data_IF_540892953091
#
_entry.id   IF_540892953091
#
_cell.length_a   1.000
_cell.length_b   1.000
_cell.length_c   1.000
_cell.angle_alpha   90.00
_cell.angle_beta   90.00
_cell.angle_gamma   90.00
#
_symmetry.space_group_name_H-M   'P 1'
#
loop_
_entity.id
_entity.type
_entity.pdbx_description
1 polymer ?
#
# COMPACT_ATOMS: atom_id res chain seq x y z
N UNK A 1 16.82 -40.70 -43.74
CA UNK A 1 18.06 -40.06 -42.79
C UNK A 1 17.52 -38.46 -42.41
N UNK A 2 16.24 -38.46 -42.54
CA UNK A 2 15.85 -37.17 -42.56
C UNK A 2 14.62 -37.30 -41.12
N UNK A 3 14.09 -38.18 -40.66
CA UNK A 3 12.99 -38.60 -39.82
C UNK A 3 13.96 -37.86 -38.14
N UNK A 4 14.96 -39.19 -38.23
CA UNK A 4 15.72 -38.40 -36.42
C UNK A 4 16.13 -36.58 -36.22
N UNK A 5 16.53 -35.58 -37.20
CA UNK A 5 16.53 -34.54 -37.49
C UNK A 5 14.76 -33.71 -36.72
N UNK A 6 13.91 -34.26 -37.38
CA UNK A 6 12.86 -33.70 -37.12
C UNK A 6 12.23 -33.89 -35.43
N UNK A 7 13.07 -35.40 -35.18
CA UNK A 7 12.24 -35.85 -34.15
C UNK A 7 13.32 -34.93 -32.48
N UNK A 8 14.50 -34.78 -32.76
CA UNK A 8 15.39 -34.10 -31.86
C UNK A 8 14.94 -32.67 -31.82
N UNK A 9 14.66 -31.94 -33.33
CA UNK A 9 13.96 -30.78 -32.91
C UNK A 9 12.73 -30.73 -32.22
N UNK A 10 11.76 -31.34 -32.49
CA UNK A 10 10.47 -31.76 -31.73
C UNK A 10 10.78 -31.37 -30.56
N UNK A 11 11.36 -32.67 -29.90
CA UNK A 11 12.04 -32.49 -28.04
C UNK A 11 12.64 -31.17 -28.04
N UNK A 12 13.34 -30.63 -28.63
CA UNK A 12 13.80 -29.32 -28.38
C UNK A 12 12.35 -28.29 -28.18
N UNK A 13 11.81 -28.27 -28.85
CA UNK A 13 10.92 -27.13 -28.97
C UNK A 13 9.93 -27.24 -27.47
N UNK A 14 9.67 -28.99 -27.38
CA UNK A 14 8.53 -29.55 -26.55
C UNK A 14 9.34 -29.33 -24.21
N UNK A 15 10.69 -29.54 -25.00
CA UNK A 15 11.45 -29.28 -23.54
C UNK A 15 11.96 -27.30 -23.83
N UNK A 16 12.05 -26.61 -24.21
CA UNK A 16 11.86 -25.71 -24.00
C UNK A 16 10.88 -24.77 -23.89
N UNK A 17 9.60 -25.42 -24.09
CA UNK A 17 8.46 -24.64 -24.34
C UNK A 17 8.11 -25.48 -22.42
N UNK A 18 8.67 -26.50 -22.25
CA UNK A 18 8.23 -27.29 -20.37
C UNK A 18 9.02 -26.14 -19.72
N UNK A 19 10.18 -26.21 -20.05
CA UNK A 19 11.03 -25.30 -19.30
C UNK A 19 10.40 -23.58 -19.00
N UNK A 20 10.01 -22.74 -20.41
CA UNK A 20 9.41 -22.06 -20.43
C UNK A 20 8.28 -21.61 -19.84
N UNK A 21 7.00 -23.14 -19.62
CA UNK A 21 5.69 -22.79 -18.91
C UNK A 21 6.11 -23.27 -17.44
N UNK A 22 7.86 -23.81 -16.88
CA UNK A 22 7.62 -24.19 -15.41
C UNK A 22 8.28 -22.95 -15.04
N UNK A 23 9.52 -22.01 -15.70
CA UNK A 23 9.76 -20.38 -15.05
C UNK A 23 9.17 -19.55 -15.26
N UNK A 24 7.87 -19.46 -16.16
CA UNK A 24 6.48 -18.78 -16.33
C UNK A 24 5.69 -18.96 -15.44
N UNK A 25 6.52 -18.72 -14.37
CA UNK A 25 5.27 -19.15 -13.17
C UNK A 25 3.96 -17.56 -12.79
N UNK A 26 3.51 -17.48 -14.02
CA UNK A 26 2.41 -16.33 -14.23
C UNK A 26 1.22 -16.54 -13.67
N UNK A 27 1.36 -17.07 -12.38
CA UNK A 27 0.25 -16.41 -11.19
C UNK A 27 0.66 -14.66 -10.81
N UNK A 28 2.14 -14.38 -10.43
CA UNK A 28 2.75 -13.41 -9.90
C UNK A 28 1.96 -11.97 -10.59
N UNK A 29 1.45 -12.13 -12.28
CA UNK A 29 1.30 -11.24 -12.86
C UNK A 29 -0.23 -10.42 -11.95
N UNK A 30 -1.43 -11.33 -12.04
CA UNK A 30 -2.59 -10.54 -11.70
C UNK A 30 -2.55 -9.95 -10.13
N UNK A 31 -1.65 -10.97 -9.84
CA UNK A 31 -1.59 -10.54 -7.75
C UNK A 31 -1.10 -9.18 -8.38
N UNK A 32 0.27 -9.11 -9.15
CA UNK A 32 0.85 -7.64 -8.70
C UNK A 32 0.22 -7.07 -9.45
N UNK A 33 -1.16 -6.95 -10.24
CA UNK A 33 -1.81 -5.65 -11.57
C UNK A 33 -2.67 -5.75 -10.04
N UNK A 34 -3.39 -6.39 -9.63
CA UNK A 34 -4.14 -6.38 -8.22
C UNK A 34 -3.75 -5.28 -7.52
N UNK A 35 -2.62 -5.96 -6.81
CA UNK A 35 -1.73 -4.83 -6.37
C UNK A 35 -1.48 -3.63 -6.31
N UNK A 36 -0.56 -3.40 -7.71
CA UNK A 36 -0.48 -2.33 -7.55
C UNK A 36 -1.42 -1.08 -8.40
N UNK A 37 -2.81 -1.83 -8.77
CA UNK A 37 -3.84 -1.17 -8.67
C UNK A 37 -4.55 -0.80 -7.44
N UNK A 38 -3.98 -1.45 -6.41
CA UNK A 38 -4.81 -0.57 -5.07
C UNK A 38 -3.81 -0.19 -5.00
N UNK A 39 -3.09 -0.15 -4.64
CA UNK A 39 -1.60 1.18 -4.51
C UNK A 39 -2.43 2.36 -4.94
N UNK A 40 -2.49 2.60 -6.67
CA UNK A 40 -2.80 3.53 -6.66
C UNK A 40 -4.04 3.97 -6.09
N UNK A 41 -5.29 3.22 -6.29
CA UNK A 41 -6.81 3.70 -6.45
C UNK A 41 -6.74 4.37 -4.82
N UNK A 42 -6.01 3.77 -3.98
CA UNK A 42 -6.17 4.80 -2.50
C UNK A 42 -5.72 6.43 -2.43
N UNK A 43 -4.77 6.55 -3.13
CA UNK A 43 -4.81 7.86 -3.01
C UNK A 43 -5.71 8.78 -3.80
N UNK A 44 -6.14 8.13 -4.93
CA UNK A 44 -7.40 8.92 -5.75
C UNK A 44 -8.42 8.65 -4.95
N UNK A 45 -9.44 7.70 -4.19
CA UNK A 45 -9.78 7.61 -3.43
C UNK A 45 -10.19 8.94 -2.13
N UNK A 46 -9.07 8.66 -1.40
CA UNK A 46 -8.75 9.78 -0.30
C UNK A 46 -8.80 10.94 -1.09
N UNK A 47 -8.34 11.61 -1.90
CA UNK A 47 -8.39 13.30 -2.48
C UNK A 47 -9.50 13.20 -2.68
N UNK A 48 -10.36 12.10 -3.55
CA UNK A 48 -11.75 12.94 -3.82
C UNK A 48 -12.82 12.78 -2.53
N UNK A 49 -12.72 11.49 -1.43
CA UNK A 49 -13.66 12.05 -0.47
C UNK A 49 -13.62 13.30 0.25
N UNK A 50 -11.75 13.34 0.20
CA UNK A 50 -11.33 14.65 1.15
C UNK A 50 -11.78 16.12 0.35
N UNK A 51 -12.48 15.80 -0.88
CA UNK A 51 -12.81 16.93 -1.75
C UNK A 51 -14.55 17.60 -1.50
N UNK A 52 -15.05 16.29 -0.73
CA UNK A 52 -16.79 16.45 -0.64
C UNK A 52 -16.65 16.69 1.13
N UNK A 53 -15.74 16.05 2.00
CA UNK A 53 -16.04 16.00 3.27
C UNK A 53 -15.32 16.72 4.21
N UNK A 54 -15.21 17.42 5.68
CA UNK A 54 -13.98 17.74 6.06
C UNK A 54 -12.90 17.24 6.95
N UNK A 55 -13.43 16.41 6.94
CA UNK A 55 -12.05 14.86 7.83
C UNK A 55 -12.55 13.49 7.01
N UNK A 56 -11.16 12.99 6.69
CA UNK A 56 -11.57 11.66 6.17
C UNK A 56 -10.03 10.61 7.41
N UNK A 57 -10.87 9.90 7.86
CA UNK A 57 -10.45 8.62 8.43
C UNK A 57 -10.20 7.64 7.08
N UNK A 58 -9.11 7.54 7.00
CA UNK A 58 -8.10 6.14 5.42
C UNK A 58 -7.90 5.09 6.29
N UNK A 59 -8.58 4.00 6.31
CA UNK A 59 -8.05 2.64 6.53
C UNK A 59 -8.24 1.37 5.93
N UNK A 60 -6.86 0.77 5.59
CA UNK A 60 -6.86 -0.78 4.75
C UNK A 60 -7.63 -1.51 5.43
N UNK A 61 -8.24 -3.00 4.58
CA UNK A 61 -9.61 -3.76 4.82
C UNK A 61 -9.22 -4.54 6.26
N UNK A 62 -7.61 -4.40 6.07
CA UNK A 62 -6.98 -5.35 6.99
C UNK A 62 -6.76 -4.65 8.42
N UNK A 63 -6.83 -3.30 8.48
CA UNK A 63 -6.86 -2.50 9.85
C UNK A 63 -8.01 -2.45 10.57
N UNK A 64 -7.84 -2.43 12.02
CA UNK A 64 -8.83 -2.53 12.81
C UNK A 64 -8.55 -1.72 14.46
N UNK A 65 -9.78 -0.75 14.76
CA UNK A 65 -9.24 -0.14 16.05
C UNK A 65 -9.45 -0.86 16.90
N UNK A 66 -8.90 -0.36 18.43
CA UNK A 66 -8.87 -1.10 19.49
C UNK A 66 -10.01 -0.33 20.54
N UNK A 67 -10.16 1.02 19.76
CA UNK A 67 -10.74 1.83 21.17
C UNK A 67 -12.02 2.38 20.27
N UNK A 68 -12.95 3.28 21.20
CA UNK A 68 -13.77 3.78 20.05
C UNK A 68 -13.79 5.47 20.87
N UNK A 69 -12.55 5.82 20.98
CA UNK A 69 -11.92 6.97 21.31
C UNK A 69 -11.17 7.72 20.88
N UNK A 70 -11.70 7.64 19.24
CA UNK A 70 -11.65 7.97 17.91
C UNK A 70 -12.09 9.73 17.67
N UNK A 71 -12.27 10.34 18.90
CA UNK A 71 -12.18 11.88 18.43
C UNK A 71 -11.59 12.80 18.58
N UNK A 72 -10.58 12.43 19.53
CA UNK A 72 -9.38 13.21 19.78
C UNK A 72 -8.55 12.87 18.57
N UNK A 73 -8.31 12.37 17.42
CA UNK A 73 -7.86 12.21 16.61
C UNK A 73 -8.37 12.80 15.27
N UNK A 74 -9.72 12.87 14.89
CA UNK A 74 -10.25 13.59 13.82
C UNK A 74 -10.14 14.26 13.17
N UNK A 75 -9.77 15.64 14.09
CA UNK A 75 -8.77 17.25 14.04
C UNK A 75 -7.89 17.37 13.82
N UNK A 76 -6.70 16.60 13.05
CA UNK A 76 -5.29 16.79 12.72
C UNK A 76 -5.18 17.83 13.04
N UNK A 77 -4.19 18.86 13.88
CA UNK A 77 -3.79 20.05 14.01
C UNK A 77 -3.49 20.76 12.56
N UNK A 78 -2.06 19.86 11.89
CA UNK A 78 -1.97 20.29 10.94
C UNK A 78 -2.21 19.33 9.55
N UNK A 79 -4.08 19.10 9.58
CA UNK A 79 -4.69 18.69 8.51
C UNK A 79 -4.22 17.25 7.82
N UNK A 80 -3.04 16.40 8.75
CA UNK A 80 -3.02 15.35 8.57
C UNK A 80 -2.24 14.42 9.73
N UNK A 81 -2.40 13.27 10.39
CA UNK A 81 -2.46 12.54 10.86
C UNK A 81 -1.92 10.88 10.75
N UNK A 82 -0.59 10.53 10.99
CA UNK A 82 -0.02 9.15 10.86
C UNK A 82 0.41 8.41 11.87
N UNK A 83 1.04 7.60 11.62
CA UNK A 83 1.30 6.53 12.54
C UNK A 83 3.19 5.78 12.02
N UNK A 84 3.93 6.31 12.93
CA UNK A 84 5.45 5.25 12.39
C UNK A 84 5.77 4.13 12.31
N UNK A 85 6.72 3.97 11.31
CA UNK A 85 7.50 2.31 11.80
C UNK A 85 8.84 2.65 12.30
N UNK A 86 9.35 1.67 12.29
CA UNK A 86 10.65 1.36 13.09
C UNK A 86 11.48 1.15 11.85
N UNK A 87 11.24 1.59 10.41
CA UNK A 87 12.21 1.67 9.08
C UNK A 87 12.15 3.01 8.74
N UNK A 88 12.91 3.88 8.36
CA UNK A 88 13.32 4.75 7.79
C UNK A 88 12.62 5.21 6.38
N UNK A 89 12.40 5.99 6.17
CA UNK A 89 11.75 6.40 4.91
C UNK A 89 12.66 5.82 3.86
N UNK A 90 13.64 5.83 3.62
CA UNK A 90 14.80 5.93 2.61
C UNK A 90 15.64 4.33 2.36
N UNK A 91 14.56 3.37 3.70
CA UNK A 91 14.99 2.13 3.85
C UNK A 91 14.32 1.30 2.88
N UNK A 92 13.10 2.35 2.61
CA UNK A 92 11.75 1.12 2.01
C UNK A 92 11.43 2.13 0.49
N UNK A 93 12.48 3.11 0.09
CA UNK A 93 12.01 3.59 -1.29
C UNK A 93 13.01 3.98 -1.85
N UNK A 94 12.62 3.22 -3.31
CA UNK A 94 13.49 3.09 -4.56
C UNK A 94 13.68 4.34 -4.75
N UNK A 95 15.20 4.63 -5.15
CA UNK A 95 15.73 5.70 -5.78
C UNK A 95 15.17 6.43 -6.78
N UNK A 96 14.85 6.51 -7.86
CA UNK A 96 14.34 6.66 -8.53
C UNK A 96 13.05 7.63 -8.03
N UNK A 97 11.88 7.03 -7.31
CA UNK A 97 11.35 8.18 -6.91
C UNK A 97 11.76 9.49 -6.23
N UNK A 98 13.31 9.05 -5.90
CA UNK A 98 13.43 10.55 -5.11
C UNK A 98 13.93 11.41 -6.02
N UNK A 99 14.55 10.92 -7.45
CA UNK A 99 14.83 11.81 -8.73
C UNK A 99 13.80 12.21 -9.19
N UNK A 100 12.39 11.44 -8.98
CA UNK A 100 10.90 12.32 -9.82
C UNK A 100 10.53 13.06 -9.02
N UNK A 101 10.15 13.01 -7.45
CA UNK A 101 10.28 14.26 -6.62
C UNK A 101 11.49 15.57 -6.48
N UNK A 102 12.56 15.14 -7.64
CA UNK A 102 13.58 16.18 -7.01
C UNK A 102 14.63 16.64 -5.52
N UNK A 103 14.25 15.49 -4.92
CA UNK A 103 14.70 14.79 -3.62
C UNK A 103 16.06 14.38 -3.36
N UNK A 104 16.42 14.48 -2.21
CA UNK A 104 17.75 13.44 -1.93
C UNK A 104 17.39 12.56 -1.08
N UNK A 105 17.32 11.03 -1.07
CA UNK A 105 17.57 10.25 -0.13
C UNK A 105 17.81 10.95 1.55
N UNK A 106 19.44 11.50 1.41
CA UNK A 106 19.64 11.63 2.27
C UNK A 106 19.49 12.57 3.37
N UNK A 107 17.89 13.45 2.96
CA UNK A 107 17.09 14.38 4.02
C UNK A 107 15.92 13.00 4.28
N UNK A 108 15.69 11.97 4.42
CA UNK A 108 15.29 11.07 4.60
C UNK A 108 15.86 9.83 5.73
N UNK A 109 17.14 10.16 5.47
CA UNK A 109 17.78 8.93 6.29
C UNK A 109 17.22 8.82 8.26
N UNK A 110 16.38 10.00 8.50
CA UNK A 110 16.65 9.51 10.04
C UNK A 110 15.04 10.03 10.22
N UNK A 111 14.24 10.63 9.16
CA UNK A 111 12.44 10.74 9.13
C UNK A 111 12.10 9.02 9.42
N UNK A 112 11.23 8.78 10.19
CA UNK A 112 10.66 7.21 10.27
C UNK A 112 9.55 7.13 9.36
N UNK A 113 9.35 5.96 8.89
CA UNK A 113 8.69 5.56 7.20
C UNK A 113 7.12 5.49 7.90
N UNK A 114 6.30 6.43 7.76
CA UNK A 114 4.72 6.45 8.21
C UNK A 114 4.29 5.40 7.65
N UNK A 115 3.11 4.51 8.05
CA UNK A 115 2.41 3.43 7.34
C UNK A 115 1.35 4.44 6.53
N UNK A 116 0.50 4.20 5.38
CA UNK A 116 -0.16 4.58 4.58
C UNK A 116 -1.43 3.57 4.78
N UNK A 117 -2.04 2.58 5.48
CA UNK A 117 -2.89 1.88 5.42
C UNK A 117 -3.70 2.30 6.48
N UNK A 118 -3.51 3.38 7.42
CA UNK A 118 -4.10 4.27 7.99
C UNK A 118 -3.79 5.87 8.29
N UNK A 119 -4.78 6.93 7.87
CA UNK A 119 -4.39 7.80 8.02
C UNK A 119 -5.84 8.98 8.30
N UNK A 120 -5.64 9.70 9.27
CA UNK A 120 -6.66 10.95 8.93
C UNK A 120 -6.45 12.00 8.60
N UNK A 121 -7.25 12.76 7.78
CA UNK A 121 -6.65 13.98 7.06
C UNK A 121 -7.75 14.98 6.67
N UNK A 122 -7.48 16.05 7.51
CA UNK A 122 -8.19 17.10 7.27
C UNK A 122 -8.57 17.86 6.19
N UNK A 123 -9.82 18.69 5.34
CA UNK A 123 -9.92 19.39 4.41
C UNK A 123 -8.98 20.62 4.17
N UNK A 124 -7.81 20.71 4.45
CA UNK A 124 -6.93 22.10 4.62
C UNK A 124 -6.38 22.33 2.92
N UNK A 125 -6.12 23.37 2.36
CA UNK A 125 -6.13 23.95 1.13
C UNK A 125 -4.91 23.65 0.71
N UNK A 126 -3.62 23.72 1.91
CA UNK A 126 -2.30 23.19 1.80
C UNK A 126 -1.93 21.29 1.79
N UNK A 127 -2.79 20.85 2.59
CA UNK A 127 -2.70 19.20 2.49
C UNK A 127 -3.15 19.03 1.30
N UNK A 128 -4.55 19.53 0.87
CA UNK A 128 -4.96 19.42 -1.11
C UNK A 128 -3.91 19.19 -1.85
N UNK A 129 -3.60 20.82 -1.81
CA UNK A 129 -2.53 20.95 -2.51
C UNK A 129 -1.17 21.19 -2.70
N UNK A 130 -0.52 20.70 -1.70
CA UNK A 130 0.89 20.31 -1.31
C UNK A 130 1.35 18.45 -1.07
N UNK A 131 0.22 18.06 -0.56
CA UNK A 131 0.30 16.38 -0.28
C UNK A 131 -0.46 15.55 -1.37
N UNK A 132 -2.23 15.64 -0.84
CA UNK A 132 -2.60 14.94 -1.71
C UNK A 132 -2.68 15.21 -3.43
N UNK A 133 -2.26 16.26 -4.14
CA UNK A 133 -2.32 16.47 -5.24
C UNK A 133 -0.83 15.59 -6.00
N UNK A 134 0.35 15.74 -5.11
CA UNK A 134 1.50 15.22 -5.71
C UNK A 134 1.67 13.74 -5.46
N UNK A 135 0.54 13.18 -4.24
CA UNK A 135 0.65 11.64 -3.65
C UNK A 135 -0.10 11.23 -4.88
N UNK A 136 -0.87 12.10 -5.25
CA UNK A 136 -1.93 10.89 -6.08
C UNK A 136 -1.36 11.34 -7.92
N UNK A 137 -0.55 12.35 -8.47
CA UNK A 137 0.01 12.78 -9.04
C UNK A 137 1.20 11.38 -9.90
N UNK A 138 2.20 10.97 -8.55
CA UNK A 138 3.16 10.13 -8.43
C UNK A 138 2.35 8.91 -8.44
N UNK A 139 0.84 8.57 -7.76
CA UNK A 139 0.29 7.21 -8.11
C UNK A 139 -0.35 7.12 -9.16
N UNK A 140 -0.53 7.95 -10.10
CA UNK A 140 -1.01 7.97 -11.34
C UNK A 140 0.18 7.82 -12.59
N UNK A 141 1.34 8.31 -11.78
CA UNK A 141 2.85 8.14 -12.44
C UNK A 141 3.59 6.89 -12.93
N UNK A 142 3.56 6.01 -13.38
CA UNK A 142 4.23 4.62 -13.92
C UNK A 142 5.13 4.68 -12.90
N UNK A 143 6.37 5.43 -13.71
CA UNK A 143 7.92 5.56 -12.92
C UNK A 143 8.36 6.39 -11.91
N UNK A 144 7.16 7.14 -11.49
CA UNK A 144 7.10 7.13 -10.27
C UNK A 144 6.65 6.16 -8.76
N UNK A 145 5.30 5.80 -9.23
CA UNK A 145 4.81 4.52 -8.10
C UNK A 145 5.51 3.28 -7.85
N UNK A 146 6.24 2.93 -9.38
CA UNK A 146 6.96 1.52 -9.31
C UNK A 146 7.76 1.40 -10.49
N UNK A 147 9.02 2.32 -10.37
CA UNK A 147 10.26 2.39 -11.39
C UNK A 147 10.73 1.12 -11.82
N UNK A 148 11.34 1.15 -13.02
CA UNK A 148 12.34 -0.12 -12.75
C UNK A 148 13.12 -0.28 -11.94
N UNK A 149 12.50 -2.22 -11.53
CA UNK A 149 13.15 -2.54 -10.30
C UNK A 149 12.89 -2.31 -8.84
N UNK A 150 11.65 -1.84 -8.77
CA UNK A 150 10.99 -1.79 -7.86
C UNK A 150 10.64 -3.16 -7.17
N UNK A 151 10.21 -3.81 -6.57
CA UNK A 151 9.52 -4.86 -5.84
C UNK A 151 9.31 -4.97 -4.41
N UNK A 152 8.18 -5.09 -3.59
CA UNK A 152 7.33 -5.43 -2.49
C UNK A 152 8.04 -6.77 -1.63
N UNK A 153 8.76 -7.87 -2.51
CA UNK A 153 9.31 -8.70 -1.34
C UNK A 153 11.07 -8.66 -1.25
N UNK A 154 11.63 -9.25 -0.83
CA UNK A 154 13.24 -9.76 -0.39
C UNK A 154 13.71 -8.61 0.10
N UNK A 155 13.28 -7.84 1.48
CA UNK A 155 13.59 -6.77 1.94
C UNK A 155 14.66 -7.40 2.81
N UNK A 156 16.07 -6.64 2.16
CA UNK A 156 16.83 -6.56 3.61
C UNK A 156 17.40 -5.71 4.38
N UNK A 157 16.84 -5.71 5.71
CA UNK A 157 16.33 -4.78 6.82
C UNK A 157 17.92 -4.97 7.67
N UNK A 158 18.69 -6.17 7.64
CA UNK A 158 20.13 -6.99 8.23
C UNK A 158 21.07 -5.56 7.71
N UNK A 159 20.78 -4.72 7.16
CA UNK A 159 21.87 -3.69 6.15
C UNK A 159 22.24 -2.55 7.19
N UNK A 160 23.18 -2.62 7.89
CA UNK A 160 23.86 -1.65 8.34
C UNK A 160 24.75 -0.34 7.24
N UNK A 161 24.26 0.83 7.71
CA UNK A 161 23.11 1.66 8.70
C UNK A 161 21.76 1.37 7.98
N UNK A 162 21.00 1.25 8.77
CA UNK A 162 19.42 0.74 8.74
C UNK A 162 18.73 1.95 7.80
N UNK A 163 19.54 2.95 7.14
CA UNK A 163 18.64 3.64 6.62
C UNK A 163 18.63 3.30 5.22
N UNK A 164 20.17 2.66 4.85
CA UNK A 164 20.46 2.50 3.44
C UNK A 164 18.73 1.73 2.68
N UNK A 165 18.93 1.70 1.35
CA UNK A 165 18.07 1.19 0.71
C UNK A 165 18.10 -0.68 1.00
N UNK A 166 17.18 -1.50 1.21
CA UNK A 166 16.90 -2.56 1.61
C UNK A 166 16.31 -3.13 0.75
N UNK A 167 16.39 -3.28 -0.72
CA UNK A 167 16.23 -3.58 -2.03
C UNK A 167 14.77 -3.72 -1.97
N UNK A 168 13.75 -3.35 -1.79
CA UNK A 168 12.55 -3.19 -2.05
C UNK A 168 11.89 -2.22 -1.26
N UNK A 169 9.98 -1.98 -2.14
CA UNK A 169 9.91 -0.80 -2.19
C UNK A 169 8.20 -0.55 -1.42
N UNK A 170 8.51 0.54 -1.03
CA UNK A 170 6.83 0.77 -0.23
C UNK A 170 6.00 1.51 -0.92
N UNK A 171 5.87 1.63 -2.73
CA UNK A 171 5.48 2.45 -3.47
C UNK A 171 4.45 3.53 -3.23
N UNK A 172 3.37 3.51 -2.79
CA UNK A 172 2.33 4.58 -2.67
C UNK A 172 2.74 5.05 -0.99
N UNK A 173 3.15 4.52 -0.36
CA UNK A 173 3.36 4.53 1.09
C UNK A 173 5.21 5.54 0.80
N UNK A 174 6.30 5.12 0.54
CA UNK A 174 7.26 5.65 0.02
C UNK A 174 6.86 7.23 -0.57
N UNK A 175 5.82 7.13 -1.61
CA UNK A 175 5.27 8.06 -1.93
C UNK A 175 4.57 9.69 -1.36
N UNK A 176 4.03 9.20 -0.47
CA UNK A 176 3.38 9.48 0.75
C UNK A 176 4.52 10.35 1.62
N UNK A 177 5.64 9.62 2.01
CA UNK A 177 6.18 10.04 2.92
C UNK A 177 7.58 10.86 2.13
N UNK A 178 7.52 10.75 0.87
CA UNK A 178 8.20 11.70 0.41
C UNK A 178 7.93 13.09 0.43
N UNK A 179 6.60 13.23 0.31
CA UNK A 179 6.06 14.38 -0.01
C UNK A 179 5.68 15.46 1.34
N UNK A 180 5.30 14.21 2.37
CA UNK A 180 4.97 14.96 3.94
C UNK A 180 6.16 15.35 4.14
N UNK A 181 7.84 14.90 3.68
CA UNK A 181 8.94 15.47 4.35
C UNK A 181 9.19 16.54 3.35
N UNK A 182 9.00 16.56 2.32
CA UNK A 182 9.83 18.61 1.53
C UNK A 182 7.97 19.13 1.89
N UNK A 183 7.16 18.82 2.50
CA UNK A 183 6.27 19.74 2.57
C UNK A 183 6.37 19.94 4.00
N UNK A 184 6.56 19.60 5.08
CA UNK A 184 7.57 20.25 6.61
C UNK A 184 8.22 19.99 7.04
N UNK A 185 9.32 20.32 5.71
CA UNK A 185 10.83 20.65 5.97
C UNK A 185 11.36 19.98 6.77
N UNK A 186 10.85 18.16 6.49
CA UNK A 186 11.79 16.88 7.44
C UNK A 186 11.46 17.31 8.61
N UNK A 187 10.54 17.65 9.08
CA UNK A 187 10.10 18.09 10.69
C UNK A 187 8.93 17.05 10.77
N UNK A 188 9.30 15.37 11.50
CA UNK A 188 7.93 14.59 11.35
C UNK A 188 6.64 15.03 12.35
N UNK A 189 7.48 16.01 13.45
CA UNK A 189 6.39 16.36 14.63
C UNK A 189 5.03 16.77 13.91
N UNK A 190 4.82 17.33 12.60
CA UNK A 190 3.97 17.90 11.94
C UNK A 190 2.49 16.95 11.81
N UNK A 191 2.65 15.50 11.85
CA UNK A 191 2.55 14.88 10.91
C UNK A 191 2.23 13.05 11.70
N UNK A 192 2.83 13.00 12.34
CA UNK A 192 3.36 11.63 13.33
C UNK A 192 2.47 11.69 14.94
N UNK A 193 1.69 11.04 15.42
CA UNK A 193 1.16 10.74 16.25
C UNK A 193 2.67 10.11 17.10
N UNK A 194 2.29 11.03 17.97
CA UNK A 194 3.43 10.90 19.41
C UNK A 194 3.25 9.81 20.33
N UNK A 195 2.29 8.68 20.28
CA UNK A 195 2.38 7.58 21.12
C UNK A 195 2.51 6.28 19.89
N UNK A 196 3.28 5.52 20.62
CA UNK A 196 3.78 4.44 20.29
C UNK A 196 2.76 3.17 20.11
N UNK A 197 1.81 3.45 21.14
CA UNK A 197 0.94 2.19 21.14
C UNK A 197 -0.45 2.64 19.88
N UNK A 198 -0.89 1.12 18.95
CA UNK A 198 -1.36 1.86 17.74
C UNK A 198 -2.76 2.01 18.45
N UNK A 199 -3.61 2.89 17.95
CA UNK A 199 -5.12 2.85 18.02
C UNK A 199 -5.37 1.77 16.75
N UNK A 200 -4.98 1.65 15.75
CA UNK A 200 -4.92 0.65 14.81
C UNK A 200 -3.92 -0.55 14.87
N UNK A 201 -5.12 -1.69 14.89
CA UNK A 201 -4.57 -2.94 14.74
C UNK A 201 -4.37 -3.22 13.52
N UNK A 202 -3.24 -4.17 12.97
CA UNK A 202 -3.55 -5.11 11.31
C UNK A 202 -3.67 -6.78 12.01
N UNK A 203 -4.68 -6.91 11.56
CA UNK A 203 -5.42 -8.15 11.27
C UNK A 203 -4.57 -9.09 10.54
N UNK A 204 -4.05 -10.49 10.73
CA UNK A 204 -3.54 -11.80 9.81
C UNK A 204 -4.12 -11.99 8.35
N UNK A 205 -3.77 -11.90 7.07
CA UNK A 205 -4.80 -12.88 6.36
C UNK A 205 -5.88 -14.11 6.70
N UNK A 206 -5.34 -15.23 7.96
CA UNK A 206 -6.24 -16.17 7.86
C UNK A 206 -7.25 -15.44 8.70
N UNK A 207 -6.79 -14.58 9.62
CA UNK A 207 -8.17 -14.07 10.95
C UNK A 207 -9.31 -13.33 9.69
N UNK A 208 -8.95 -12.52 9.14
CA UNK A 208 -9.70 -11.80 7.93
C UNK A 208 -10.46 -12.86 6.77
N UNK A 209 -10.04 -13.84 7.02
CA UNK A 209 -10.41 -15.46 6.03
C UNK A 209 -11.62 -15.51 6.91
N UNK A 210 -11.41 -15.94 7.96
CA UNK A 210 -12.15 -16.26 9.38
C UNK A 210 -13.27 -15.53 9.05
N UNK A 211 -13.16 -13.93 9.69
CA UNK A 211 -14.27 -12.94 9.32
C UNK A 211 -15.20 -13.10 8.32
N UNK A 212 -14.66 -12.65 7.05
CA UNK A 212 -15.62 -13.26 5.98
C UNK A 212 -16.31 -14.10 5.98
N UNK A 213 -15.77 -15.63 6.13
CA UNK A 213 -16.51 -16.73 6.33
C UNK A 213 -17.79 -16.33 7.65
N UNK A 214 -17.42 -15.69 8.18
CA UNK A 214 -18.52 -15.59 9.13
C UNK A 214 -19.42 -14.30 9.07
N UNK A 215 -18.81 -13.43 8.24
CA UNK A 215 -20.35 -12.86 7.77
C UNK A 215 -20.90 -13.62 7.22
N UNK A 216 -20.68 -14.11 5.92
CA UNK A 216 -20.99 -14.88 4.88
C UNK A 216 -22.30 -15.81 5.26
N UNK A 217 -21.74 -16.41 6.01
CA UNK A 217 -22.40 -17.07 6.94
C UNK A 217 -23.81 -17.01 7.25
N UNK A 218 -23.37 -15.72 7.84
CA UNK A 218 -24.68 -14.62 9.05
C UNK A 218 -25.68 -13.98 7.42
N UNK A 219 -25.04 -13.20 6.68
CA UNK A 219 -26.17 -13.04 5.09
C UNK A 219 -26.87 -14.26 4.63
N UNK A 220 -26.52 -15.13 4.76
CA UNK A 220 -27.13 -16.31 4.16
C UNK A 220 -28.24 -16.28 5.27
N UNK A 221 -27.78 -16.89 6.04
CA UNK A 221 -29.27 -17.58 7.18
C UNK A 221 -30.23 -16.13 7.66
N UNK A 222 -29.62 -15.14 7.54
CA UNK A 222 -30.45 -13.80 7.48
C UNK A 222 -31.15 -14.11 6.20
N UNK A 223 -30.88 -14.33 5.19
CA UNK A 223 -31.63 -14.18 3.65
C UNK A 223 -32.70 -15.36 3.40
N UNK A 224 -32.07 -16.49 3.92
CA UNK A 224 -32.85 -17.76 4.14
C UNK A 224 -34.19 -17.85 5.25
N UNK A 225 -34.19 -17.09 6.43
CA UNK A 225 -35.29 -16.69 7.15
C UNK A 225 -36.15 -15.22 6.83
N UNK A 226 -35.57 -14.71 5.78
CA UNK A 226 -36.47 -13.53 5.18
C UNK A 226 -37.09 -14.32 3.88
N UNK A 227 -36.76 -15.59 3.27
CA UNK A 227 -37.16 -16.32 2.21
C UNK A 227 -38.89 -16.97 3.12
N UNK A 228 -38.64 -17.52 3.94
CA UNK A 228 -38.87 -18.41 4.72
C UNK A 228 -40.45 -17.49 5.70
N UNK A 229 -40.20 -16.37 5.91
CA UNK A 229 -41.08 -15.29 6.44
C UNK A 229 -42.28 -14.67 4.76
N UNK A 230 -41.52 -14.62 4.06
CA UNK A 230 -42.33 -14.17 2.52
C UNK A 230 -43.24 -15.54 2.25
N UNK A 231 -42.43 -16.34 2.09
CA UNK A 231 -43.28 -17.56 1.57
C UNK A 231 -44.49 -18.36 3.24
N UNK A 232 -44.64 -18.06 3.72
CA UNK A 232 -45.85 -18.21 5.10
C UNK A 232 -46.68 -17.29 5.10
N UNK A 233 -47.02 -16.18 4.13
CA UNK A 233 -47.89 -14.94 4.14
C UNK A 233 -48.56 -14.96 2.38
#
# INVERSE_FOLDING_TARGET
>A
MRIKGLLLLLICIAGSSIVFIAFSNQRSSIQTIVTETHKQLRSFQARTALNTLGSIIYMDSNVRLNSSDIAKYLCPKYGILTWPTRHAISSLTHPKMYEYFHASAESFFFLPLIRASHLIISNFKDIREKVMLPWVQCALTRDCISPIGAQSAGCRFNKKPQYRYSGCHAYDTSALNIVLGLHFNFDDTYYVHKERETFFNKIQPEEITEEYLMITRQNNATETNVKNFIQER
#
